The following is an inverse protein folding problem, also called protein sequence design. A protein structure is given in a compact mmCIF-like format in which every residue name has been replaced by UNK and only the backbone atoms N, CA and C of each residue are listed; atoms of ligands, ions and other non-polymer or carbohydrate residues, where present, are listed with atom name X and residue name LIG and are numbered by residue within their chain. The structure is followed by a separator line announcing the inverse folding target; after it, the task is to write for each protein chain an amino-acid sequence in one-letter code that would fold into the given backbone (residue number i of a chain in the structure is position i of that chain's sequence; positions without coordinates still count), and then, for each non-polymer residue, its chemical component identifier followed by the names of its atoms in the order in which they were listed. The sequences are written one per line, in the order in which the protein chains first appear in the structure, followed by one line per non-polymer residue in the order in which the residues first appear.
data_IF_787025140506
#
_entry.id   IF_787025140506
#
_cell.length_a   1.000
_cell.length_b   1.000
_cell.length_c   1.000
_cell.angle_alpha   90.00
_cell.angle_beta   90.00
_cell.angle_gamma   90.00
#
_symmetry.space_group_name_H-M   'P 1'
#
loop_
_entity.id
_entity.type
_entity.pdbx_description
1 polymer ?
#
# COMPACT_ATOMS: atom_id res chain seq x y z
N UNK A 1 22.62 8.92 -8.88
CA UNK A 1 21.43 9.32 -7.99
C UNK A 1 20.83 8.20 -8.56
N UNK A 2 19.79 8.49 -9.77
CA UNK A 2 18.73 7.73 -10.37
C UNK A 2 18.95 6.35 -10.67
N UNK A 3 20.69 5.83 -11.02
CA UNK A 3 20.80 4.33 -11.17
C UNK A 3 20.13 4.15 -9.50
N UNK A 4 20.52 4.45 -8.69
CA UNK A 4 20.12 3.46 -6.99
C UNK A 4 18.58 3.98 -6.93
N UNK A 5 18.01 4.63 -7.43
CA UNK A 5 16.57 4.54 -7.38
C UNK A 5 15.95 3.50 -8.38
N UNK A 6 16.65 3.77 -8.83
CA UNK A 6 15.90 2.40 -10.12
C UNK A 6 16.28 1.13 -9.67
N UNK A 7 17.67 0.62 -9.31
CA UNK A 7 17.99 -0.71 -9.08
C UNK A 7 17.29 -0.52 -7.13
N UNK A 8 16.59 0.25 -6.79
CA UNK A 8 16.01 0.05 -5.22
C UNK A 8 14.32 -0.31 -5.69
N UNK A 9 14.18 0.75 -6.66
CA UNK A 9 12.36 0.27 -7.40
C UNK A 9 12.42 -1.21 -8.00
N UNK A 10 13.83 -1.83 -8.71
CA UNK A 10 13.60 -2.88 -9.13
C UNK A 10 13.65 -4.64 -7.81
N UNK A 11 14.21 -4.15 -6.72
CA UNK A 11 14.33 -4.41 -5.54
C UNK A 11 12.79 -4.91 -5.09
N UNK A 12 12.80 -3.66 -5.15
CA UNK A 12 10.87 -3.60 -3.97
C UNK A 12 9.98 -4.21 -5.28
N UNK A 13 9.65 -4.40 -6.61
CA UNK A 13 9.03 -4.66 -7.59
C UNK A 13 9.18 -6.22 -7.09
N UNK A 14 10.60 -6.96 -7.18
CA UNK A 14 10.92 -8.08 -7.38
C UNK A 14 11.17 -8.91 -5.79
N UNK A 15 11.14 -8.02 -4.65
CA UNK A 15 11.37 -8.68 -3.26
C UNK A 15 10.49 -9.75 -3.16
N UNK A 16 8.80 -10.30 -3.94
CA UNK A 16 8.01 -11.21 -3.72
C UNK A 16 8.94 -12.14 -4.40
N UNK A 17 9.56 -12.41 -5.59
CA UNK A 17 10.55 -13.31 -5.66
C UNK A 17 12.00 -13.86 -4.98
N UNK A 18 12.50 -12.95 -4.40
CA UNK A 18 13.40 -13.31 -3.48
C UNK A 18 13.03 -13.65 -1.99
N UNK A 19 12.04 -13.33 -1.67
CA UNK A 19 11.61 -13.37 -0.26
C UNK A 19 9.84 -13.74 -0.41
N UNK A 20 9.50 -15.13 -0.55
CA UNK A 20 8.00 -15.81 -1.22
C UNK A 20 7.32 -15.42 -0.05
N UNK A 21 7.65 -15.32 1.41
CA UNK A 21 6.67 -14.82 2.32
C UNK A 21 6.29 -13.89 2.01
N UNK A 22 6.75 -13.00 1.18
CA UNK A 22 5.89 -11.86 1.01
C UNK A 22 4.56 -11.69 -0.26
N UNK A 23 4.50 -13.24 -0.60
CA UNK A 23 3.59 -12.88 -1.57
C UNK A 23 2.40 -13.25 -0.75
N UNK A 24 2.16 -13.76 0.46
CA UNK A 24 0.82 -13.64 1.33
C UNK A 24 -0.08 -12.75 1.54
N UNK A 25 1.16 -11.60 1.71
CA UNK A 25 0.60 -10.31 1.64
C UNK A 25 0.26 -9.71 0.69
N UNK A 26 1.61 -9.59 0.00
CA UNK A 26 1.34 -8.93 -1.45
C UNK A 26 0.18 -9.06 -2.34
N UNK A 27 -0.38 -10.68 -2.71
CA UNK A 27 -1.19 -11.03 -3.44
C UNK A 27 -2.33 -10.01 -2.90
N UNK A 28 -3.35 -10.21 -1.81
CA UNK A 28 -4.62 -9.75 -1.71
C UNK A 28 -4.16 -7.94 -2.22
N UNK A 29 -3.19 -7.46 -1.57
CA UNK A 29 -3.16 -6.54 -1.96
C UNK A 29 -2.77 -5.98 -3.31
N UNK A 30 -2.47 -6.60 -4.24
CA UNK A 30 -2.59 -6.65 -5.82
C UNK A 30 -3.71 -6.91 -6.46
N UNK A 31 -3.99 -7.47 -5.71
CA UNK A 31 -5.74 -8.68 -6.05
C UNK A 31 -6.74 -7.20 -6.00
N UNK A 32 -6.72 -6.72 -4.77
CA UNK A 32 -7.73 -5.52 -4.31
C UNK A 32 -7.72 -4.18 -5.42
N UNK A 33 -5.93 -4.15 -5.42
CA UNK A 33 -5.77 -2.93 -6.15
C UNK A 33 -6.30 -3.25 -7.86
N UNK A 34 -5.70 -4.42 -8.61
CA UNK A 34 -6.71 -4.02 -9.75
C UNK A 34 -7.82 -4.44 -9.80
N UNK A 35 -8.60 -5.13 -9.05
CA UNK A 35 -9.94 -5.53 -8.84
C UNK A 35 -10.84 -4.17 -8.86
N UNK A 36 -10.26 -3.35 -7.75
CA UNK A 36 -10.96 -1.87 -7.62
C UNK A 36 -10.78 -0.77 -8.66
N UNK A 37 -9.25 -0.85 -9.29
CA UNK A 37 -8.56 0.20 -10.54
C UNK A 37 -9.86 -0.45 -11.59
N UNK A 38 -9.74 -1.45 -12.60
CA UNK A 38 -10.67 -2.00 -13.16
C UNK A 38 -12.06 -1.64 -13.31
N UNK A 39 -12.51 -2.04 -12.09
CA UNK A 39 -13.98 -1.57 -11.37
C UNK A 39 -14.27 0.03 -11.68
N UNK A 40 -13.22 0.80 -10.82
CA UNK A 40 -14.14 2.31 -11.75
C UNK A 40 -13.24 2.80 -13.07
N UNK A 41 -12.34 2.05 -13.49
CA UNK A 41 -11.94 2.20 -15.20
C UNK A 41 -13.16 1.89 -15.86
N UNK A 42 -14.67 0.97 -15.99
CA UNK A 42 -15.57 0.89 -16.12
C UNK A 42 -16.63 1.56 -16.16
N UNK A 43 -16.85 1.60 -14.68
CA UNK A 43 -17.67 2.53 -13.95
C UNK A 43 -17.60 3.74 -13.63
N UNK A 44 -17.38 4.60 -14.59
CA UNK A 44 -16.93 5.43 -14.35
C UNK A 44 -17.12 6.97 -13.89
N UNK A 45 -18.95 6.81 -13.74
CA UNK A 45 -19.59 7.57 -13.32
C UNK A 45 -19.94 7.48 -11.74
N UNK A 46 -19.40 6.49 -10.80
CA UNK A 46 -19.32 5.91 -9.83
C UNK A 46 -18.19 6.35 -9.01
N UNK A 47 -18.35 7.20 -7.81
CA UNK A 47 -17.46 7.73 -7.04
C UNK A 47 -16.98 6.66 -6.27
N UNK A 48 -15.38 7.06 -5.33
CA UNK A 48 -14.95 6.01 -4.08
C UNK A 48 -16.16 6.36 -2.65
N UNK A 49 -16.76 5.23 -2.24
CA UNK A 49 -18.03 6.12 -1.16
C UNK A 49 -16.89 5.64 0.24
N UNK A 50 -17.60 5.94 1.27
CA UNK A 50 -17.07 5.96 2.54
C UNK A 50 -16.85 4.60 3.37
N UNK A 51 -17.92 3.52 2.60
CA UNK A 51 -17.39 2.08 2.86
C UNK A 51 -16.25 1.67 2.24
N UNK A 52 -15.64 2.11 1.40
CA UNK A 52 -14.52 1.67 0.56
C UNK A 52 -13.37 2.58 1.29
N UNK A 53 -13.49 3.67 1.33
CA UNK A 53 -12.23 4.20 2.10
C UNK A 53 -12.21 3.73 3.69
N UNK A 54 -13.22 3.22 4.43
CA UNK A 54 -13.18 2.47 5.66
C UNK A 54 -12.62 1.32 5.51
N UNK A 55 -12.85 0.18 4.13
CA UNK A 55 -12.13 -0.77 4.02
C UNK A 55 -11.00 -0.93 3.99
N UNK A 56 -10.46 0.29 3.10
CA UNK A 56 -8.97 0.46 2.73
C UNK A 56 -8.26 0.85 3.89
N UNK A 57 -8.82 1.53 4.79
CA UNK A 57 -7.88 1.65 6.11
C UNK A 57 -8.07 0.55 7.00
N UNK A 58 -9.22 -0.39 7.09
CA UNK A 58 -8.92 -1.45 7.88
C UNK A 58 -7.82 -2.58 7.21
N UNK A 59 -7.45 -2.69 5.72
CA UNK A 59 -6.28 -3.20 5.14
C UNK A 59 -4.87 -2.53 5.70
N UNK A 60 -4.91 -1.16 6.02
CA UNK A 60 -3.72 -0.80 6.90
C UNK A 60 -2.99 -1.30 7.99
N UNK A 61 -4.46 -1.80 8.88
CA UNK A 61 -4.28 -2.67 10.07
C UNK A 61 -3.88 -3.56 10.12
N UNK A 62 -4.94 -4.58 9.43
CA UNK A 62 -4.59 -5.71 8.94
C UNK A 62 -2.99 -5.86 8.49
N UNK A 63 -2.46 -5.54 7.82
CA UNK A 63 -1.03 -5.01 7.35
C UNK A 63 -0.19 -5.24 8.36
N UNK A 64 0.05 -3.87 9.06
CA UNK A 64 0.39 -3.66 10.51
C UNK A 64 0.79 -4.60 11.46
N UNK A 65 -0.51 -5.27 11.90
CA UNK A 65 -0.57 -6.58 12.53
C UNK A 65 0.25 -7.57 11.85
N UNK A 66 0.10 -7.78 10.85
CA UNK A 66 0.97 -9.15 10.26
C UNK A 66 2.25 -8.78 10.26
N UNK A 67 2.65 -7.26 9.97
CA UNK A 67 4.34 -6.90 10.07
C UNK A 67 4.90 -6.55 11.31
N UNK A 68 3.57 -6.62 12.70
CA UNK A 68 4.27 -7.09 13.91
C UNK A 68 4.98 -8.49 13.90
N UNK A 69 3.95 -9.17 13.75
CA UNK A 69 3.48 -10.75 14.19
C UNK A 69 5.36 -11.23 13.57
N UNK A 70 5.26 -10.32 12.05
CA UNK A 70 6.66 -10.68 11.21
C UNK A 70 7.93 -10.54 12.47
N UNK A 71 7.84 -9.45 12.95
CA UNK A 71 9.10 -8.78 13.29
C UNK A 71 9.25 -10.02 14.69
N UNK A 72 8.02 -10.19 15.46
CA UNK A 72 8.33 -10.85 16.47
C UNK A 72 8.72 -12.49 16.93
N UNK A 73 8.20 -13.20 14.96
CA UNK A 73 8.40 -14.33 14.98
C UNK A 73 9.68 -14.51 14.63
N UNK A 74 10.52 -13.79 13.90
CA UNK A 74 11.61 -13.67 13.15
C UNK A 74 13.01 -13.37 14.32
N UNK A 75 12.72 -12.53 15.51
CA UNK A 75 13.59 -11.70 16.69
C UNK A 75 13.49 -12.45 17.66
N UNK A 76 13.80 -13.70 17.69
CA UNK A 76 13.98 -13.98 19.33
C UNK A 76 14.79 -13.34 20.41
N UNK A 77 14.09 -13.17 21.86
CA UNK A 77 13.97 -12.14 22.59
C UNK A 77 15.44 -11.86 23.13
N UNK A 78 16.38 -12.30 22.89
CA UNK A 78 17.59 -12.01 23.68
C UNK A 78 18.47 -11.35 22.48
N UNK A 79 18.57 -10.86 21.61
CA UNK A 79 19.99 -10.37 20.82
C UNK A 79 20.04 -8.71 20.01
N UNK A 80 18.44 -8.32 20.04
CA UNK A 80 18.60 -6.99 19.21
C UNK A 80 17.05 -6.42 18.81
N UNK A 81 16.50 -5.62 19.57
CA UNK A 81 14.65 -5.06 19.18
C UNK A 81 15.54 -4.42 18.05
N UNK A 82 14.71 -4.60 16.71
CA UNK A 82 15.16 -3.63 15.46
C UNK A 82 13.65 -2.66 15.81
N UNK A 83 14.39 -1.43 16.60
CA UNK A 83 13.38 -0.35 16.54
C UNK A 83 12.83 0.27 15.82
N UNK A 84 13.84 0.99 14.63
CA UNK A 84 13.14 1.13 13.05
C UNK A 84 12.10 0.14 12.39
N UNK A 85 12.34 -0.95 12.64
CA UNK A 85 11.28 -1.60 11.91
C UNK A 85 9.93 -1.95 13.08
N UNK A 86 10.24 -1.92 13.98
CA UNK A 86 8.66 -1.86 15.01
C UNK A 86 8.06 -0.65 14.95
N UNK A 87 8.46 0.65 14.69
CA UNK A 87 7.81 1.82 14.77
C UNK A 87 7.37 2.04 13.61
N UNK A 88 7.46 1.70 12.16
CA UNK A 88 7.21 1.47 11.32
C UNK A 88 5.67 0.24 10.96
N UNK A 89 5.80 -0.44 11.42
CA UNK A 89 4.75 -1.54 11.55
C UNK A 89 3.78 -0.61 12.31
N UNK A 90 4.64 -0.28 14.01
CA UNK A 90 3.29 1.07 14.59
C UNK A 90 2.78 2.20 13.75
N UNK A 91 3.57 3.06 13.04
CA UNK A 91 2.59 4.17 12.76
C UNK A 91 1.96 3.29 11.20
N UNK A 92 2.46 2.25 10.63
CA UNK A 92 1.16 1.65 9.59
C UNK A 92 -0.10 1.43 10.37
N UNK A 93 -0.15 0.72 11.51
CA UNK A 93 -1.26 0.55 12.06
C UNK A 93 -2.08 1.53 12.41
N UNK A 94 -1.40 2.72 13.21
CA UNK A 94 -2.19 3.68 13.55
C UNK A 94 -2.47 4.74 12.14
N UNK A 95 -1.60 4.89 11.80
CA UNK A 95 -2.06 5.54 10.19
C UNK A 95 -3.55 4.96 9.70
N UNK A 96 -3.57 3.49 10.06
CA UNK A 96 -5.15 2.95 9.66
C UNK A 96 -6.06 3.04 10.96
N UNK A 97 -5.53 3.26 11.85
CA UNK A 97 -6.62 3.52 12.76
C UNK A 97 -7.11 5.49 12.80
N UNK A 98 -6.07 6.04 12.20
CA UNK A 98 -6.59 7.01 12.11
C UNK A 98 -7.30 7.33 11.12
N UNK A 99 -6.55 6.91 9.95
CA UNK A 99 -7.88 7.30 8.68
C UNK A 99 -9.37 6.29 8.84
N UNK A 100 -8.89 5.53 9.29
CA UNK A 100 -10.11 4.44 10.11
C UNK A 100 -11.40 5.66 11.12
N UNK A 101 -11.08 6.30 11.89
CA UNK A 101 -11.32 7.37 12.47
C UNK A 101 -11.73 8.43 11.66
N UNK A 102 -11.27 9.06 10.77
CA UNK A 102 -11.22 9.77 10.16
C UNK A 102 -12.54 9.64 9.26
N UNK A 103 -12.93 8.63 8.39
CA UNK A 103 -13.54 8.12 7.38
C UNK A 103 -14.66 7.84 8.28
N UNK A 104 -14.65 7.01 9.26
CA UNK A 104 -16.37 6.91 10.13
C UNK A 104 -16.90 7.78 10.29
N UNK A 105 -16.00 9.40 10.64
CA UNK A 105 -16.69 9.87 11.53
C UNK A 105 -16.83 11.58 10.30
N UNK A 106 -16.23 11.35 8.89
CA UNK A 106 -16.70 12.29 7.87
C UNK A 106 -15.83 13.34 8.16
N UNK A 107 -14.63 13.39 9.10
CA UNK A 107 -14.14 14.72 9.68
C UNK A 107 -13.25 15.11 8.13
N UNK A 108 -13.14 15.05 7.31
CA UNK A 108 -12.52 15.31 6.34
C UNK A 108 -13.13 15.69 5.10
N UNK A 109 -13.10 16.86 4.23
CA UNK A 109 -13.55 16.77 2.83
C UNK A 109 -13.77 15.66 2.39
N UNK A 110 -14.58 15.24 1.82
CA UNK A 110 -14.74 14.26 0.89
C UNK A 110 -13.32 13.89 -0.07
N UNK A 111 -13.00 15.07 -0.60
CA UNK A 111 -11.97 14.64 -2.00
C UNK A 111 -10.56 14.41 -1.26
N UNK A 112 -10.41 14.73 -0.05
CA UNK A 112 -9.59 14.83 0.72
C UNK A 112 -9.10 12.91 1.43
N UNK A 113 -10.42 13.27 2.19
CA UNK A 113 -10.62 11.68 2.25
C UNK A 113 -10.45 10.49 1.40
N UNK A 114 -10.75 10.50 0.06
CA UNK A 114 -11.09 9.50 -0.85
C UNK A 114 -9.78 9.79 -1.30
N UNK A 115 -8.92 10.46 -1.44
CA UNK A 115 -7.27 10.66 -2.00
C UNK A 115 -6.49 9.78 -1.06
N UNK A 116 -6.74 10.46 0.23
CA UNK A 116 -5.38 9.46 0.99
C UNK A 116 -6.01 7.82 1.29
N UNK A 117 -7.27 8.00 1.20
CA UNK A 117 -7.86 6.34 1.60
C UNK A 117 -8.56 5.25 0.36
N UNK A 118 -7.85 6.12 -1.24
CA UNK A 118 -7.46 5.49 -2.36
C UNK A 118 -6.88 4.25 -2.36
N UNK A 119 -7.31 3.31 -3.17
CA UNK A 119 -6.32 1.59 -2.77
C UNK A 119 -5.24 2.10 -3.75
N UNK A 120 -4.74 2.58 -4.50
CA UNK A 120 -3.21 2.90 -4.60
C UNK A 120 -2.62 3.36 -3.83
N UNK A 121 -2.52 4.77 -2.92
CA UNK A 121 -1.57 5.23 -1.94
C UNK A 121 -1.96 3.60 -0.96
N UNK A 122 -3.52 3.48 -0.85
CA UNK A 122 -3.10 2.46 0.88
C UNK A 122 -2.18 1.02 0.63
N UNK A 123 -2.44 0.53 -0.86
CA UNK A 123 -2.19 -0.61 -1.12
C UNK A 123 -0.70 -0.47 -1.54
N UNK A 124 0.06 0.18 -1.93
CA UNK A 124 1.20 0.89 -2.51
C UNK A 124 1.90 1.20 -0.90
N UNK A 125 1.42 2.16 -0.42
CA UNK A 125 2.38 2.20 1.43
C UNK A 125 2.26 0.74 2.59
N UNK A 126 1.48 -0.21 2.02
CA UNK A 126 1.09 -1.22 2.88
C UNK A 126 2.06 -2.40 2.52
N UNK A 127 2.45 -2.25 0.75
CA UNK A 127 2.94 -2.93 -0.18
C UNK A 127 4.48 -2.93 0.46
N UNK A 128 4.83 -1.69 0.32
CA UNK A 128 6.20 -1.14 0.67
C UNK A 128 6.55 -0.95 2.21
N UNK A 129 5.89 -1.15 2.96
CA UNK A 129 6.24 -1.62 4.59
C UNK A 129 6.50 -2.86 4.51
N UNK A 130 5.69 -3.71 3.75
CA UNK A 130 6.03 -5.08 3.91
C UNK A 130 7.21 -5.56 3.56
N UNK A 131 7.85 -4.83 1.69
CA UNK A 131 8.97 -4.98 1.36
C UNK A 131 9.68 -4.92 2.30
N UNK A 132 9.74 -3.54 3.05
CA UNK A 132 11.01 -3.44 3.81
C UNK A 132 11.19 -3.87 5.61
N UNK A 133 10.21 -4.72 5.81
CA UNK A 133 10.09 -5.20 6.92
C UNK A 133 10.68 -6.53 6.74
N UNK A 134 10.03 -7.69 5.36
CA UNK A 134 10.39 -8.47 5.32
C UNK A 134 11.87 -8.72 4.51
N UNK A 135 12.59 -7.86 3.84
CA UNK A 135 13.51 -7.97 3.19
C UNK A 135 14.83 -6.92 3.92
N UNK A 136 14.60 -6.14 5.15
CA UNK A 136 15.35 -6.03 5.75
C UNK A 136 15.97 -4.69 5.23
N UNK A 137 15.05 -4.18 4.29
CA UNK A 137 15.52 -2.89 3.48
C UNK A 137 15.86 -1.91 4.30
N UNK A 138 16.97 -1.04 4.01
CA UNK A 138 17.23 0.13 4.39
C UNK A 138 16.45 1.42 4.40
N UNK A 139 15.62 2.07 5.04
CA UNK A 139 14.97 3.36 5.05
C UNK A 139 16.23 4.75 4.87
N UNK A 140 16.11 4.64 3.89
CA UNK A 140 16.73 6.06 3.58
C UNK A 140 16.13 6.76 2.03
N UNK A 141 16.77 7.78 1.59
CA UNK A 141 15.77 8.67 0.75
C UNK A 141 15.68 8.66 -0.57
N UNK A 142 16.66 7.21 -0.72
CA UNK A 142 16.60 6.39 -2.21
C UNK A 142 15.32 5.50 -1.98
N UNK A 143 14.91 4.92 -0.82
CA UNK A 143 14.09 4.12 -0.65
C UNK A 143 12.48 4.65 -0.66
N UNK A 144 12.44 5.89 -0.24
CA UNK A 144 11.45 6.80 -0.54
C UNK A 144 11.08 7.53 -1.78
N UNK A 145 12.07 7.73 -3.07
CA UNK A 145 12.41 7.99 -3.98
C UNK A 145 11.67 6.92 -4.68
N UNK A 146 12.46 5.83 -4.67
CA UNK A 146 11.80 4.41 -5.12
C UNK A 146 10.27 4.08 -4.90
N UNK A 147 9.50 4.42 -3.73
CA UNK A 147 8.35 4.26 -3.33
C UNK A 147 7.29 5.44 -4.15
N UNK A 148 8.09 6.53 -3.77
CA UNK A 148 6.93 7.69 -5.07
C UNK A 148 6.85 7.33 -6.28
N UNK A 149 8.40 7.23 -7.00
CA UNK A 149 8.25 6.44 -8.36
C UNK A 149 7.67 5.45 -8.53
N UNK A 150 7.61 4.48 -7.51
CA UNK A 150 6.49 3.23 -7.40
C UNK A 150 5.24 3.70 -7.93
N UNK A 151 4.63 4.58 -7.13
CA UNK A 151 3.00 5.50 -6.99
C UNK A 151 3.10 5.86 -8.29
N UNK A 152 3.73 6.83 -8.97
CA UNK A 152 3.56 7.33 -10.30
C UNK A 152 3.63 6.25 -11.17
N UNK A 153 4.36 5.22 -11.70
CA UNK A 153 4.30 3.98 -12.12
C UNK A 153 3.20 3.39 -12.28
N UNK A 154 2.10 2.91 -10.92
CA UNK A 154 1.04 2.39 -10.84
C UNK A 154 0.02 3.19 -11.17
N UNK A 155 0.42 4.09 -11.13
CA UNK A 155 -1.19 5.33 -11.11
C UNK A 155 -0.81 5.61 -12.66
N UNK A 156 0.33 6.08 -13.65
CA UNK A 156 0.26 5.76 -15.10
C UNK A 156 -0.51 4.76 -15.58
N UNK A 157 -0.48 3.41 -15.24
CA UNK A 157 -0.25 1.83 -15.87
C UNK A 157 -1.95 1.96 -15.46
N UNK A 158 -2.35 2.44 -14.58
CA UNK A 158 -3.90 2.52 -14.77
C UNK A 158 -4.29 3.49 -15.27
N UNK A 159 -3.67 4.86 -15.05
CA UNK A 159 -4.40 5.85 -16.50
C UNK A 159 -5.54 5.41 -17.58
N UNK A 160 -3.44 4.57 -18.06
CA UNK A 160 -3.72 4.07 -19.55
C UNK A 160 -4.78 2.90 -20.04
N UNK A 161 -4.93 1.79 -18.45
CA UNK A 161 -6.02 0.65 -18.76
C UNK A 161 -7.59 1.86 -19.22
N UNK A 162 -7.70 2.77 -17.70
CA UNK A 162 -8.84 3.30 -17.97
C UNK A 162 -9.05 3.82 -19.26
N UNK A 163 -8.11 4.71 -19.84
CA UNK A 163 -7.97 4.98 -21.28
C UNK A 163 -8.86 4.14 -22.45
N UNK A 164 -8.38 2.94 -22.40
CA UNK A 164 -8.33 1.76 -23.37
C UNK A 164 -9.58 0.67 -22.96
N UNK A 165 -10.14 0.78 -21.81
CA UNK A 165 -11.39 0.21 -21.11
C UNK A 165 -12.41 1.10 -21.59
N UNK A 166 -13.77 0.39 -22.09
CA UNK A 166 -14.74 1.04 -22.60
C UNK A 166 -15.48 1.30 -21.52
N UNK A 167 -16.28 2.51 -21.77
CA UNK A 167 -17.39 2.62 -20.77
C UNK A 167 -18.56 1.54 -20.77
N UNK A 168 -18.56 1.65 -18.85
CA UNK A 168 -20.07 0.24 -19.10
C UNK A 168 -21.19 1.09 -19.40
N UNK A 169 -21.84 0.31 -20.53
CA UNK A 169 -23.55 1.67 -21.05
C UNK A 169 -24.00 1.36 -20.05
N UNK A 170 -24.41 2.11 -19.39
CA UNK A 170 -25.41 2.70 -18.09
C UNK A 170 -26.32 3.32 -18.32
N UNK A 171 -27.46 2.98 -18.66
CA UNK A 171 -28.70 3.38 -18.55
C UNK A 171 -28.86 4.84 -17.94
#
# INVERSE_FOLDING_TARGET
MIDKIISRLMRIVLAPLTDPEIIWVSLPLIGSLVLIEIYFGRYKKEELGWNSAISNSLLLCFVGIDLLRRIFDKNHPYLTFPYARFTIALVIILSGIFLLYLNFYHKLPKWLAFTLSSVIPINITAYMATVVIYTSMTIDFITFFSWVLLILIVWGIFQIIHSLEPEAWGD
#
